data_IF_795390789411
#
_entry.id   IF_795390789411
#
_cell.length_a   1.000
_cell.length_b   1.000
_cell.length_c   1.000
_cell.angle_alpha   90.00
_cell.angle_beta   90.00
_cell.angle_gamma   90.00
#
_symmetry.space_group_name_H-M   'P 1'
#
loop_
_entity.id
_entity.type
_entity.pdbx_description
1 polymer ?
#
# COMPACT_ATOMS: atom_id res chain seq x y z
N UNK A 1 17.49 5.38 3.43
CA UNK A 1 17.29 5.67 3.04
C UNK A 1 16.75 5.35 3.12
N UNK A 2 16.78 5.48 2.79
CA UNK A 2 16.64 5.48 3.47
C UNK A 2 15.96 5.95 3.53
N UNK A 3 16.33 6.07 2.88
CA UNK A 3 15.24 6.54 3.60
C UNK A 3 15.12 6.66 3.00
N UNK A 4 14.71 7.45 3.36
CA UNK A 4 14.91 7.85 3.40
C UNK A 4 14.85 7.74 3.14
N UNK A 5 14.97 8.15 3.73
CA UNK A 5 14.82 8.99 2.98
C UNK A 5 15.02 9.20 2.65
N UNK A 6 15.47 9.20 2.89
CA UNK A 6 15.50 9.45 2.73
C UNK A 6 15.47 9.98 3.05
N UNK A 7 15.48 9.58 2.67
CA UNK A 7 15.76 9.36 2.18
C UNK A 7 16.04 10.32 1.65
N UNK A 8 16.10 9.89 1.57
CA UNK A 8 16.55 11.05 0.91
C UNK A 8 15.59 11.76 0.41
N UNK A 9 14.78 12.10 0.18
CA UNK A 9 14.01 13.07 0.22
C UNK A 9 13.52 12.50 -1.40
N UNK A 10 13.89 12.25 -2.64
CA UNK A 10 13.03 12.15 -4.02
C UNK A 10 12.94 10.30 -3.96
N UNK A 11 12.69 9.72 -3.06
CA UNK A 11 12.32 8.75 -2.91
C UNK A 11 10.42 8.74 -3.21
N UNK A 12 10.09 9.99 -2.01
CA UNK A 12 9.38 10.37 -1.58
C UNK A 12 7.82 10.29 -2.67
N UNK A 13 8.56 10.94 -3.68
CA UNK A 13 7.84 11.79 -4.61
C UNK A 13 6.95 10.62 -5.57
N UNK A 14 7.40 9.46 -5.56
CA UNK A 14 6.71 8.05 -6.32
C UNK A 14 5.72 8.51 -5.77
N UNK A 15 5.06 8.45 -4.05
CA UNK A 15 4.12 7.68 -3.55
C UNK A 15 2.69 8.82 -4.08
N UNK A 16 3.24 10.06 -4.09
CA UNK A 16 2.70 11.48 -4.35
C UNK A 16 1.92 11.82 -5.98
N UNK A 17 2.74 10.49 -6.82
CA UNK A 17 2.33 10.60 -8.04
C UNK A 17 1.71 9.23 -8.08
N UNK A 18 1.36 8.11 -7.74
CA UNK A 18 0.55 7.07 -7.63
C UNK A 18 -0.72 7.49 -7.53
N UNK A 19 -1.57 7.24 -8.40
CA UNK A 19 -3.57 7.43 -7.95
C UNK A 19 -3.63 5.64 -8.16
N UNK A 20 -5.21 5.38 -7.86
CA UNK A 20 -5.86 4.71 -7.95
C UNK A 20 -5.90 3.63 -9.02
N UNK A 21 -5.47 4.31 -10.38
CA UNK A 21 -5.45 3.88 -11.73
C UNK A 21 -3.92 3.07 -11.55
N UNK A 22 -2.84 3.45 -10.80
CA UNK A 22 -1.70 2.69 -10.62
C UNK A 22 -1.90 1.53 -10.01
N UNK A 23 -2.78 1.01 -9.30
CA UNK A 23 -2.94 0.04 -8.77
C UNK A 23 -3.96 -0.68 -9.50
N UNK A 24 -5.06 -0.53 -9.74
CA UNK A 24 -6.54 -1.11 -10.42
C UNK A 24 -5.78 -1.96 -11.07
N UNK A 25 -4.67 -2.47 -12.10
CA UNK A 25 -4.54 -3.41 -13.14
C UNK A 25 -3.63 -4.35 -12.18
N UNK A 26 -3.59 -4.65 -10.93
CA UNK A 26 -2.59 -4.85 -10.35
C UNK A 26 -3.69 -6.04 -8.93
N UNK A 27 -5.20 -5.71 -9.21
CA UNK A 27 -5.70 -6.15 -8.18
C UNK A 27 -6.31 -7.61 -8.55
N UNK A 28 -5.55 -8.46 -7.75
CA UNK A 28 -5.78 -9.67 -7.92
C UNK A 28 -4.29 -10.51 -8.08
N UNK A 29 -3.20 -9.39 -7.99
CA UNK A 29 -1.84 -10.08 -7.56
C UNK A 29 -0.98 -9.94 -6.33
N UNK A 30 -0.04 -10.32 -6.12
CA UNK A 30 0.96 -10.24 -4.92
C UNK A 30 1.83 -9.34 -4.82
N UNK A 31 1.54 -8.59 -3.99
CA UNK A 31 3.03 -7.39 -3.30
C UNK A 31 3.73 -8.19 -2.09
N UNK A 32 5.11 -8.05 -2.36
CA UNK A 32 6.06 -8.36 -1.01
C UNK A 32 5.61 -7.41 -0.18
N UNK A 33 5.99 -7.75 0.98
CA UNK A 33 6.27 -6.98 2.32
C UNK A 33 7.46 -7.59 2.50
N UNK A 34 8.59 -6.51 3.23
CA UNK A 34 9.73 -6.91 3.39
C UNK A 34 10.01 -6.93 4.78
N UNK A 35 10.28 -7.21 5.70
CA UNK A 35 10.77 -7.15 7.11
C UNK A 35 11.79 -7.82 7.22
N UNK A 36 12.87 -7.17 8.40
CA UNK A 36 14.49 -8.08 8.63
C UNK A 36 14.94 -8.71 8.02
N UNK A 37 13.84 -9.63 8.53
CA UNK A 37 13.94 -11.20 7.99
C UNK A 37 13.13 -12.67 7.15
N UNK A 38 12.05 -11.28 7.03
CA UNK A 38 10.82 -12.48 5.92
C UNK A 38 10.47 -11.70 5.15
N UNK A 39 9.72 -12.29 4.11
CA UNK A 39 9.34 -11.79 3.22
C UNK A 39 7.95 -12.36 3.11
N UNK A 40 6.89 -11.48 2.95
CA UNK A 40 5.73 -11.71 3.48
C UNK A 40 4.98 -11.40 2.00
N UNK A 41 3.88 -12.29 1.37
CA UNK A 41 2.88 -12.41 0.36
C UNK A 41 1.14 -11.45 0.65
N UNK A 42 1.45 -10.20 -0.05
CA UNK A 42 -0.35 -9.46 0.32
C UNK A 42 -0.70 -9.68 -1.11
N UNK A 43 -1.60 -10.13 -0.62
CA UNK A 43 -2.38 -9.58 -2.05
C UNK A 43 -3.33 -8.76 -2.30
N UNK A 44 -3.45 -8.39 -3.25
CA UNK A 44 -4.29 -6.88 -3.71
C UNK A 44 -5.64 -7.74 -4.31
N UNK A 45 -6.36 -7.25 -2.71
CA UNK A 45 -7.95 -7.66 -3.30
C UNK A 45 -8.99 -6.73 -4.22
N UNK A 46 -8.48 -5.76 -3.44
CA UNK A 46 -9.15 -4.30 -4.21
C UNK A 46 -8.61 -3.06 -3.86
N UNK A 47 -9.16 -1.82 -5.04
CA UNK A 47 -8.85 -0.97 -4.79
C UNK A 47 -10.03 0.26 -5.06
N UNK A 48 -10.09 1.21 -4.04
CA UNK A 48 -11.52 1.83 -3.72
C UNK A 48 -11.48 3.53 -4.00
N UNK A 49 -12.01 3.96 -4.52
CA UNK A 49 -11.74 5.76 -4.32
C UNK A 49 -13.04 5.89 -2.89
N UNK A 50 -12.36 6.71 -2.05
CA UNK A 50 -12.84 7.10 -1.17
C UNK A 50 -13.58 8.36 -1.63
N UNK A 51 -15.20 8.38 -1.59
CA UNK A 51 -16.14 9.36 -1.20
C UNK A 51 -15.70 10.19 -0.72
N UNK A 52 -15.59 11.75 -1.43
CA UNK A 52 -15.08 12.34 -0.73
C UNK A 52 -15.59 14.14 -1.09
N UNK A 53 -16.36 15.08 -0.53
CA UNK A 53 -16.70 16.07 -0.83
C UNK A 53 -15.82 17.15 -1.26
N UNK A 54 -14.30 16.51 -0.78
CA UNK A 54 -13.18 17.64 -0.74
C UNK A 54 -12.02 16.76 -1.21
N UNK A 55 -12.39 16.23 -2.38
CA UNK A 55 -11.49 15.48 -3.17
C UNK A 55 -10.93 16.40 -4.27
N UNK A 56 -12.19 17.43 -4.68
CA UNK A 56 -11.58 18.66 -6.01
C UNK A 56 -10.62 19.19 -5.20
N UNK A 57 -10.07 19.56 -4.00
CA UNK A 57 -9.26 20.39 -3.20
C UNK A 57 -7.93 19.60 -3.26
N UNK A 58 -8.01 18.61 -3.20
CA UNK A 58 -6.76 17.93 -3.58
C UNK A 58 -5.68 17.67 -4.47
N UNK A 59 -4.54 17.42 -4.65
CA UNK A 59 -3.69 16.76 -5.85
C UNK A 59 -4.12 15.74 -6.84
N UNK A 60 -4.81 14.60 -5.78
CA UNK A 60 -5.37 13.26 -6.09
C UNK A 60 -6.89 13.39 -5.47
N UNK A 61 -7.48 12.85 -6.29
CA UNK A 61 -8.86 11.60 -5.96
C UNK A 61 -8.49 10.74 -4.62
N UNK A 62 -8.32 10.85 -3.15
CA UNK A 62 -7.88 9.82 -2.22
C UNK A 62 -8.64 7.99 -2.58
N UNK A 63 -7.67 7.30 -1.96
CA UNK A 63 -7.93 5.99 -2.41
C UNK A 63 -7.49 5.27 -1.41
N UNK A 64 -8.22 3.63 -1.06
CA UNK A 64 -7.41 2.50 -0.44
C UNK A 64 -7.48 1.50 -0.94
N UNK A 65 -6.63 0.79 -0.87
CA UNK A 65 -6.24 -0.47 -0.98
C UNK A 65 -6.04 -1.56 0.21
N UNK A 66 -6.88 -2.24 -0.30
CA UNK A 66 -6.94 -3.12 0.26
C UNK A 66 -6.00 -4.72 0.28
N UNK A 67 -5.59 -5.37 1.43
CA UNK A 67 -4.26 -6.65 1.11
C UNK A 67 -4.77 -7.99 2.02
N UNK A 68 -4.76 -8.72 1.46
CA UNK A 68 -5.09 -10.02 2.64
C UNK A 68 -3.70 -10.43 2.74
N UNK A 69 -3.27 -10.70 3.62
CA UNK A 69 -1.86 -11.47 4.26
C UNK A 69 -2.29 -12.68 5.22
N UNK A 70 -1.61 -13.49 5.25
CA UNK A 70 -1.67 -15.00 5.83
C UNK A 70 -1.17 -14.80 7.52
N UNK A 71 -0.91 -13.85 7.96
CA UNK A 71 -0.17 -13.48 8.79
C UNK A 71 -0.76 -11.97 9.76
N UNK A 72 -0.87 -11.69 11.42
CA UNK A 72 -1.33 -11.01 11.92
C UNK A 72 -0.32 -9.78 11.65
N UNK A 73 0.17 -8.82 11.48
CA UNK A 73 1.69 -7.53 11.38
C UNK A 73 0.69 -6.52 12.23
N UNK A 74 1.80 -5.78 13.25
CA UNK A 74 1.57 -4.45 13.56
C UNK A 74 1.37 -3.85 12.29
N UNK A 75 -0.01 -2.19 12.84
CA UNK A 75 0.36 -1.38 12.34
C UNK A 75 1.26 -0.08 12.26
N UNK A 76 1.70 -0.28 11.14
CA UNK A 76 2.89 0.35 10.84
C UNK A 76 3.51 0.64 9.50
N UNK A 77 4.18 1.12 8.45
CA UNK A 77 4.75 1.58 7.85
C UNK A 77 5.32 0.46 7.45
N UNK A 78 5.32 -0.26 6.01
CA UNK A 78 6.03 -1.09 5.52
C UNK A 78 6.42 -1.26 4.27
N UNK A 79 7.44 -1.91 3.68
CA UNK A 79 8.02 -1.89 2.42
C UNK A 79 7.51 -2.55 1.74
N UNK A 80 6.61 -2.22 0.73
CA UNK A 80 6.56 -3.39 -0.32
C UNK A 80 6.73 -3.14 -1.73
N UNK A 81 7.09 -4.24 -2.14
CA UNK A 81 7.70 -4.64 -3.77
C UNK A 81 6.67 -5.33 -4.61
N UNK A 82 6.71 -5.25 -5.55
CA UNK A 82 5.69 -5.54 -6.96
C UNK A 82 6.22 -5.64 -8.14
N UNK A 83 6.30 -6.55 -8.97
CA UNK A 83 7.02 -6.21 -10.46
C UNK A 83 6.07 -5.25 -11.01
N UNK A 84 5.10 -4.87 -10.99
CA UNK A 84 4.59 -3.74 -11.76
C UNK A 84 5.44 -2.33 -11.18
N UNK A 85 6.17 -2.42 -10.08
CA UNK A 85 6.64 -1.39 -9.97
C UNK A 85 8.04 -0.63 -10.15
N UNK A 86 8.47 0.12 -10.30
CA UNK A 86 10.06 0.47 -10.91
C UNK A 86 10.64 0.32 -9.19
N UNK A 87 10.02 0.43 -8.21
CA UNK A 87 10.61 1.59 -7.08
C UNK A 87 10.00 0.66 -6.09
N UNK A 88 10.72 -0.06 -4.59
CA UNK A 88 9.37 -0.31 -3.52
C UNK A 88 8.67 0.79 -2.97
N UNK A 89 7.53 0.34 -2.50
CA UNK A 89 6.72 1.23 -1.99
C UNK A 89 6.84 1.38 -0.25
N UNK A 90 6.45 2.38 0.22
CA UNK A 90 6.57 2.14 1.54
C UNK A 90 5.37 2.53 2.14
N UNK A 91 4.57 2.27 2.41
CA UNK A 91 2.79 1.97 3.00
C UNK A 91 2.41 1.89 4.25
N UNK A 92 1.62 2.31 5.26
CA UNK A 92 0.88 2.08 6.25
C UNK A 92 -0.05 1.32 6.22
N UNK A 93 0.15 0.65 6.60
CA UNK A 93 -0.83 -1.04 7.08
C UNK A 93 -1.93 -1.14 8.31
N UNK A 94 -2.84 -0.90 8.31
CA UNK A 94 -4.00 -0.68 9.17
C UNK A 94 -4.86 -2.14 9.02
N UNK A 95 -4.63 -2.84 10.11
CA UNK A 95 -5.97 -4.37 9.96
C UNK A 95 -7.23 -3.69 10.41
N UNK A 96 -8.53 -4.27 9.17
CA UNK A 96 -9.05 -3.77 9.58
C UNK A 96 -10.45 -5.04 9.91
N UNK A 97 -9.99 -6.12 9.07
CA UNK A 97 -10.35 -7.48 9.60
C UNK A 97 -9.76 -8.63 9.77
N UNK A 98 -10.07 -9.79 10.07
CA UNK A 98 -9.54 -11.24 10.42
C UNK A 98 -10.50 -12.34 10.33
N UNK A 99 -9.88 -13.11 9.94
CA UNK A 99 -10.94 -14.44 9.64
C UNK A 99 -9.56 -15.96 9.90
N UNK A 100 -10.65 -17.07 9.64
CA UNK A 100 -9.62 -18.39 9.41
C UNK A 100 -8.96 -18.36 7.80
N UNK A 101 -9.30 -17.64 7.05
CA UNK A 101 -8.64 -17.09 5.72
C UNK A 101 -7.60 -16.11 5.69
N UNK A 102 -7.22 -15.68 6.44
CA UNK A 102 -6.42 -14.37 6.82
C UNK A 102 -6.77 -13.16 7.26
N UNK A 103 -5.60 -12.14 7.38
CA UNK A 103 -5.91 -10.95 7.63
C UNK A 103 -6.09 -10.09 6.78
N UNK A 104 -7.08 -8.88 6.71
CA UNK A 104 -7.06 -7.74 5.75
C UNK A 104 -6.58 -6.21 6.23
N UNK A 105 -5.96 -5.93 5.47
CA UNK A 105 -4.79 -4.63 5.64
C UNK A 105 -5.60 -3.36 4.75
N UNK A 106 -5.72 -2.84 5.46
CA UNK A 106 -6.08 -1.09 4.73
C UNK A 106 -4.75 -0.64 4.65
N UNK A 107 -4.36 0.25 3.30
CA UNK A 107 -3.59 1.35 3.04
C UNK A 107 -4.33 2.38 2.37
N UNK A 108 -4.63 3.76 3.25
CA UNK A 108 -5.11 4.73 2.66
C UNK A 108 -4.27 5.57 2.06
N UNK A 109 -4.63 6.35 1.06
CA UNK A 109 -3.26 7.15 0.07
C UNK A 109 -4.23 8.35 0.28
N UNK A 110 -3.75 9.56 0.44
CA UNK A 110 -4.45 10.89 0.22
C UNK A 110 -3.80 11.87 -0.72
#
# INVERSE_FOLDING_TARGET
>A
MAGVSLYGGQDLPMLDKLTIESFEPHVGTSFWLHTENRKIELRLTRAAKVMESEAARLARTPFSLYFLAPVLLPQQIYRLTHDGFAESLDVFLVQIAGDAGGFTYEAVFT
#
